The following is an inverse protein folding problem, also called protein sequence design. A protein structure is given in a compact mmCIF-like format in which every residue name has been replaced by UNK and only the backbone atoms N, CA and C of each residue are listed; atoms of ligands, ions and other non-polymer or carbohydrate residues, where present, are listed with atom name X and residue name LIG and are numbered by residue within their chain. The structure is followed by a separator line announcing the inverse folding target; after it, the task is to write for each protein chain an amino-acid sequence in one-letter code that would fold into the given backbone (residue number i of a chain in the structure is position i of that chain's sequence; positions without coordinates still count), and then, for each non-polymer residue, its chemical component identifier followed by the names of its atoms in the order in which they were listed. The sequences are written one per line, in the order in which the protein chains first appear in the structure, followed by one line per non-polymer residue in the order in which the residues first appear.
data_IF_738271338068
#
_entry.id   IF_738271338068
#
_cell.length_a   1.000
_cell.length_b   1.000
_cell.length_c   1.000
_cell.angle_alpha   90.00
_cell.angle_beta   90.00
_cell.angle_gamma   90.00
#
_symmetry.space_group_name_H-M   'P 1'
#
loop_
_entity.id
_entity.type
_entity.pdbx_description
1 polymer ?
#
# COMPACT_ATOMS: atom_id res chain seq x y z
N UNK A 1 3.77 -19.83 -4.79
CA UNK A 1 3.25 -18.50 -4.30
C UNK A 1 2.47 -18.76 -3.02
N UNK A 2 2.33 -17.92 -2.38
CA UNK A 2 2.40 -17.80 -0.91
C UNK A 2 0.97 -16.70 -0.75
N UNK A 3 0.29 -17.09 0.35
CA UNK A 3 -0.80 -16.00 0.78
C UNK A 3 -0.18 -15.26 2.22
N UNK A 4 -0.93 -14.47 2.58
CA UNK A 4 -0.71 -14.01 3.47
C UNK A 4 -1.69 -13.89 4.51
N UNK A 5 -1.87 -14.56 5.98
CA UNK A 5 -3.10 -13.99 6.82
C UNK A 5 -2.63 -13.71 7.68
N UNK A 6 -3.22 -12.63 8.66
CA UNK A 6 -3.24 -11.91 9.98
C UNK A 6 -5.03 -12.07 10.42
N UNK A 7 -4.79 -12.74 11.73
CA UNK A 7 -6.30 -13.01 12.31
C UNK A 7 -5.45 -12.33 14.06
N UNK A 8 -6.53 -11.74 14.14
CA UNK A 8 -6.97 -10.68 15.52
C UNK A 8 -5.54 -10.57 15.61
N UNK A 9 -5.02 -9.41 15.19
CA UNK A 9 -3.18 -9.10 15.39
C UNK A 9 -3.42 -8.08 15.89
N UNK A 10 -2.92 -8.11 17.65
CA UNK A 10 -2.41 -6.70 18.25
C UNK A 10 -0.69 -6.60 18.84
N UNK A 11 -0.83 -5.64 19.10
CA UNK A 11 0.43 -4.95 19.45
C UNK A 11 0.29 -3.76 20.35
N UNK A 12 1.21 -3.58 21.29
CA UNK A 12 1.13 -2.31 22.32
C UNK A 12 2.77 -1.75 22.68
N UNK A 13 2.95 -0.34 22.38
CA UNK A 13 4.18 -0.58 22.83
C UNK A 13 3.84 0.40 23.86
N UNK A 14 4.04 0.00 25.00
CA UNK A 14 3.54 1.28 26.31
C UNK A 14 2.27 1.44 26.53
N UNK A 15 1.91 2.29 26.64
CA UNK A 15 0.70 3.17 26.69
C UNK A 15 -0.14 2.45 24.90
N UNK A 16 0.82 2.88 24.03
CA UNK A 16 0.46 2.96 22.61
C UNK A 16 0.08 1.94 22.05
N UNK A 17 -1.41 1.22 21.88
CA UNK A 17 -2.24 0.54 21.37
C UNK A 17 -1.79 0.95 19.83
N UNK A 18 -0.95 0.19 19.29
CA UNK A 18 -0.49 0.35 17.83
C UNK A 18 -1.35 -0.78 16.94
N UNK A 19 -1.97 -1.76 17.30
CA UNK A 19 -2.36 -2.63 16.58
C UNK A 19 -3.45 -3.52 16.99
N UNK A 20 -4.73 -3.11 16.94
CA UNK A 20 -6.27 -3.65 18.01
C UNK A 20 -6.83 -4.47 16.86
N UNK A 21 -6.22 -5.58 16.73
CA UNK A 21 -7.42 -7.15 16.65
C UNK A 21 -7.64 -6.70 15.24
N UNK A 22 -6.05 -6.72 14.14
CA UNK A 22 -6.35 -6.55 13.20
C UNK A 22 -6.07 -7.97 11.93
N UNK A 23 -7.28 -7.83 11.70
CA UNK A 23 -7.70 -8.82 10.32
C UNK A 23 -7.00 -8.81 9.20
N UNK A 24 -6.62 -9.01 8.34
CA UNK A 24 -6.41 -9.10 6.69
C UNK A 24 -5.76 -10.34 6.46
N UNK A 25 -6.09 -10.69 5.08
CA UNK A 25 -5.62 -11.63 4.04
C UNK A 25 -5.34 -11.17 2.54
N UNK A 26 -4.12 -11.57 2.02
CA UNK A 26 -3.80 -11.16 0.65
C UNK A 26 -3.83 -12.54 0.17
N UNK A 27 -3.96 -12.44 -0.57
CA UNK A 27 -3.93 -13.65 -1.85
C UNK A 27 -2.93 -13.70 -2.76
N UNK A 28 -2.41 -15.16 -3.35
CA UNK A 28 -1.78 -15.70 -3.82
C UNK A 28 -1.28 -14.55 -5.25
N UNK A 29 -0.32 -13.45 -5.07
CA UNK A 29 0.28 -13.13 -6.38
C UNK A 29 -0.28 -11.30 -6.03
N UNK A 30 -0.94 -11.63 -5.60
CA UNK A 30 -2.28 -9.85 -5.21
C UNK A 30 -1.34 -8.90 -4.70
N UNK A 31 -1.38 -7.70 -5.26
CA UNK A 31 -0.92 -6.69 -4.43
C UNK A 31 -1.10 -6.05 -3.40
N UNK A 32 -1.24 -5.79 -2.48
CA UNK A 32 -1.87 -5.40 -1.10
C UNK A 32 -1.42 -4.02 -0.73
N UNK A 33 -2.02 -2.80 -0.39
CA UNK A 33 -1.59 -1.42 -0.12
C UNK A 33 -2.40 -1.40 1.81
N UNK A 34 -1.67 -1.20 2.48
CA UNK A 34 -1.72 -0.95 3.61
C UNK A 34 -1.79 0.59 4.06
N UNK A 35 -3.11 1.19 3.58
CA UNK A 35 -3.33 2.89 3.79
C UNK A 35 -3.76 3.21 4.57
N UNK A 36 -3.18 4.43 5.58
CA UNK A 36 -3.77 5.07 6.36
C UNK A 36 -2.91 6.52 6.73
N UNK A 37 -3.44 7.49 8.04
CA UNK A 37 -2.73 8.60 7.85
C UNK A 37 -1.11 8.06 8.92
N UNK A 38 -0.23 8.80 8.98
CA UNK A 38 1.10 9.15 9.74
C UNK A 38 1.13 8.03 11.11
N UNK A 39 1.51 7.71 11.81
CA UNK A 39 1.20 7.17 12.99
C UNK A 39 0.30 5.97 13.14
N UNK A 40 -0.50 5.77 12.21
CA UNK A 40 -1.61 4.97 12.45
C UNK A 40 -0.85 3.46 13.17
N UNK A 41 -0.12 3.26 12.72
CA UNK A 41 0.75 1.96 13.11
C UNK A 41 1.25 0.85 11.84
N UNK A 42 1.02 1.29 10.55
CA UNK A 42 1.36 0.43 9.57
C UNK A 42 2.24 -0.15 9.46
N UNK A 43 3.26 0.42 9.53
CA UNK A 43 4.58 -0.47 10.06
C UNK A 43 4.84 -1.38 11.05
N UNK A 44 3.70 -1.37 11.85
CA UNK A 44 3.74 -2.70 12.98
C UNK A 44 3.34 -4.05 12.36
N UNK A 45 2.35 -3.75 11.39
CA UNK A 45 1.67 -5.23 11.09
C UNK A 45 3.30 -5.72 9.74
N UNK A 46 3.90 -5.10 9.09
CA UNK A 46 5.40 -5.42 8.33
C UNK A 46 6.57 -5.98 9.42
N UNK A 47 6.36 -5.57 10.37
CA UNK A 47 7.49 -5.69 11.31
C UNK A 47 7.36 -7.35 11.84
N UNK A 48 6.04 -7.43 12.05
CA UNK A 48 5.19 -8.61 12.83
C UNK A 48 4.96 -9.87 11.89
N UNK A 49 5.28 -9.47 10.81
CA UNK A 49 5.06 -10.37 9.40
C UNK A 49 6.47 -10.84 9.00
N UNK A 50 7.43 -9.65 9.22
CA UNK A 50 8.86 -9.89 8.59
C UNK A 50 9.73 -10.79 10.48
N UNK A 51 9.27 -10.53 11.46
CA UNK A 51 9.25 -11.41 12.60
C UNK A 51 10.30 -10.55 12.98
N UNK A 52 10.72 -9.48 12.84
CA UNK A 52 11.33 -7.87 13.82
C UNK A 52 10.74 -7.63 15.16
N UNK A 53 9.19 -7.93 15.40
CA UNK A 53 8.41 -8.01 16.63
C UNK A 53 7.54 -9.19 16.50
N UNK A 54 7.39 -9.66 17.92
CA UNK A 54 6.54 -10.60 18.58
C UNK A 54 5.14 -9.61 18.51
N UNK A 55 3.66 -9.97 18.28
CA UNK A 55 2.40 -9.98 18.59
C UNK A 55 2.46 -10.37 20.12
N UNK A 56 1.84 -9.22 20.81
CA UNK A 56 0.93 -9.34 21.46
C UNK A 56 -0.17 -10.61 21.99
N UNK A 57 -0.98 -10.44 20.79
CA UNK A 57 -2.29 -11.23 20.47
C UNK A 57 -2.30 -11.45 18.92
N UNK A 58 -3.17 -12.45 18.85
CA UNK A 58 -3.06 -12.96 17.08
C UNK A 58 -2.37 -13.97 16.81
N UNK A 59 -2.46 -14.04 15.49
CA UNK A 59 -1.38 -15.16 14.45
C UNK A 59 -1.01 -14.51 13.14
N UNK A 60 0.09 -14.72 12.59
CA UNK A 60 0.79 -14.12 11.40
C UNK A 60 1.00 -15.80 10.45
N UNK A 61 0.46 -15.76 9.56
CA UNK A 61 0.35 -16.77 8.74
C UNK A 61 0.86 -16.51 7.25
N UNK A 62 1.82 -16.76 6.97
CA UNK A 62 2.32 -17.13 5.41
C UNK A 62 2.36 -18.18 4.29
N UNK A 63 1.92 -18.33 3.07
CA UNK A 63 1.89 -19.74 2.51
C UNK A 63 1.28 -20.98 3.22
N UNK A 64 -0.14 -20.81 4.29
CA UNK A 64 -0.03 -22.16 5.10
C UNK A 64 0.67 -22.17 6.51
N UNK A 65 1.79 -21.65 6.47
CA UNK A 65 2.93 -21.75 7.75
C UNK A 65 2.83 -20.92 8.76
N UNK A 66 2.11 -21.02 10.16
CA UNK A 66 2.16 -20.39 10.91
C UNK A 66 3.66 -19.50 11.47
N UNK A 67 4.03 -18.37 10.89
CA UNK A 67 5.46 -17.76 11.43
C UNK A 67 5.77 -16.96 12.61
N UNK A 68 4.08 -16.86 13.75
CA UNK A 68 4.27 -15.99 14.61
C UNK A 68 2.80 -16.28 15.55
N UNK A 69 2.87 -16.17 17.00
CA UNK A 69 1.19 -16.29 17.31
C UNK A 69 1.66 -17.95 18.11
N UNK A 70 0.04 -17.81 18.90
CA UNK A 70 0.31 -19.19 19.51
C UNK A 70 1.07 -20.35 19.78
N UNK A 71 1.96 -19.77 20.17
CA UNK A 71 2.83 -20.29 21.14
C UNK A 71 4.14 -20.55 19.91
N UNK A 72 4.43 -20.28 19.10
CA UNK A 72 5.09 -20.13 17.08
C UNK A 72 5.68 -19.35 17.46
N UNK A 73 6.92 -18.62 16.94
CA UNK A 73 7.93 -17.95 16.99
C UNK A 73 9.03 -18.47 15.59
N UNK A 74 8.89 -18.26 14.63
CA UNK A 74 9.78 -18.53 13.23
C UNK A 74 10.61 -17.53 13.44
N UNK A 75 12.33 -16.88 13.65
CA UNK A 75 13.07 -16.49 13.49
C UNK A 75 13.16 -15.48 11.76
N UNK A 76 13.31 -14.35 11.46
CA UNK A 76 13.17 -13.48 10.03
C UNK A 76 14.23 -13.83 8.98
N UNK A 77 15.37 -14.54 9.31
CA UNK A 77 15.77 -15.32 8.57
C UNK A 77 15.30 -16.47 8.00
N UNK A 78 14.10 -17.54 8.50
CA UNK A 78 13.88 -18.81 8.35
C UNK A 78 12.09 -18.10 7.79
N UNK A 79 11.56 -17.03 7.24
CA UNK A 79 10.40 -16.79 6.78
C UNK A 79 10.16 -16.40 5.50
N UNK A 80 11.27 -16.59 4.72
CA UNK A 80 11.46 -16.21 3.46
C UNK A 80 10.71 -15.25 3.05
N UNK A 81 10.79 -13.79 3.67
CA UNK A 81 10.15 -12.93 3.34
C UNK A 81 11.49 -12.04 2.87
N UNK A 82 11.13 -11.18 1.45
CA UNK A 82 12.14 -10.15 1.10
C UNK A 82 11.19 -8.80 2.03
N UNK A 83 12.53 -7.55 2.26
CA UNK A 83 11.93 -6.68 2.83
C UNK A 83 12.83 -5.54 2.11
N UNK A 84 11.84 -3.90 1.44
CA UNK A 84 12.34 -2.73 1.21
C UNK A 84 12.01 -2.39 2.29
N UNK A 85 13.05 -1.34 3.16
CA UNK A 85 12.84 -0.40 3.72
C UNK A 85 12.43 1.08 3.53
N UNK A 86 11.83 1.83 4.01
CA UNK A 86 11.79 3.39 3.75
C UNK A 86 13.21 3.92 3.41
N UNK A 87 14.23 4.09 4.18
CA UNK A 87 15.50 4.88 3.63
C UNK A 87 16.53 3.32 2.67
N UNK A 88 15.79 2.42 2.21
CA UNK A 88 16.33 1.65 1.29
C UNK A 88 17.27 0.41 1.80
N UNK A 89 17.90 0.98 2.83
CA UNK A 89 18.68 0.28 3.80
C UNK A 89 19.92 -0.12 2.78
N UNK A 90 20.32 0.26 2.13
CA UNK A 90 21.58 -0.16 1.02
C UNK A 90 22.80 -0.30 1.96
N UNK A 91 23.71 -1.49 1.97
CA UNK A 91 24.90 -1.20 2.39
C UNK A 91 25.91 -0.19 1.72
N UNK A 92 26.64 0.75 2.03
CA UNK A 92 27.26 1.93 1.26
C UNK A 92 28.22 1.82 1.05
N UNK A 93 29.05 0.49 1.54
CA UNK A 93 30.16 -0.12 1.21
C UNK A 93 30.53 -1.05 0.60
N UNK A 94 29.44 -1.57 0.15
CA UNK A 94 29.33 -2.43 -1.08
C UNK A 94 28.76 -1.80 -2.49
N UNK A 95 29.07 -2.15 -3.92
CA UNK A 95 28.72 -2.34 -5.17
C UNK A 95 27.15 -2.83 -5.28
N UNK A 96 26.60 -2.47 -5.86
CA UNK A 96 25.15 -2.69 -6.83
C UNK A 96 25.16 -4.51 -6.51
N UNK A 97 26.30 -4.93 -6.95
CA UNK A 97 26.16 -6.29 -7.13
C UNK A 97 26.11 -7.19 -5.74
N UNK A 98 26.92 -6.67 -5.00
CA UNK A 98 27.22 -7.04 -3.07
C UNK A 98 26.05 -7.14 -2.78
N UNK A 99 25.32 -5.41 -3.11
CA UNK A 99 24.09 -5.59 -2.08
C UNK A 99 22.74 -6.49 -2.43
N UNK A 100 23.09 -6.98 -4.14
CA UNK A 100 22.05 -7.98 -4.56
C UNK A 100 22.34 -9.31 -4.03
N UNK A 101 23.66 -9.13 -3.84
CA UNK A 101 24.09 -10.65 -3.62
C UNK A 101 24.21 -11.30 -2.45
N UNK A 102 24.13 -9.87 -1.22
CA UNK A 102 24.10 -10.13 0.24
C UNK A 102 23.30 -11.18 0.92
N UNK A 103 21.88 -11.44 0.34
CA UNK A 103 21.06 -12.75 1.09
C UNK A 103 21.40 -13.79 0.22
N UNK A 104 22.50 -14.22 -0.95
CA UNK A 104 22.64 -15.30 -1.83
C UNK A 104 23.73 -16.31 -0.88
N UNK A 105 23.27 -17.82 -1.64
CA UNK A 105 24.38 -18.54 -1.24
C UNK A 105 25.65 -17.98 -2.39
N UNK A 106 26.30 -18.68 -2.51
CA UNK A 106 27.98 -18.01 -3.02
C UNK A 106 27.62 -18.43 -4.40
N UNK A 107 27.15 -19.39 -4.17
CA UNK A 107 27.35 -20.39 -5.61
C UNK A 107 26.61 -20.13 -6.62
N UNK A 108 25.34 -19.81 -6.25
CA UNK A 108 24.09 -19.23 -6.89
C UNK A 108 24.14 -17.61 -7.24
N UNK A 109 25.36 -16.68 -6.36
CA UNK A 109 24.63 -15.63 -6.75
C UNK A 109 25.29 -15.08 -8.11
N UNK A 110 25.92 -15.31 -8.44
CA UNK A 110 26.59 -14.45 -9.87
C UNK A 110 25.13 -14.62 -10.77
N UNK A 111 25.02 -15.78 -11.38
CA UNK A 111 24.02 -16.00 -12.19
C UNK A 111 22.48 -14.97 -11.64
N UNK A 112 22.11 -15.13 -10.23
CA UNK A 112 20.76 -14.82 -9.98
C UNK A 112 20.90 -12.98 -9.59
N UNK A 113 21.82 -12.52 -9.23
CA UNK A 113 22.36 -11.04 -9.24
C UNK A 113 22.26 -10.47 -11.02
N UNK A 114 22.75 -11.01 -12.16
CA UNK A 114 22.15 -10.98 -13.10
C UNK A 114 20.87 -11.25 -13.97
N UNK A 115 20.29 -12.17 -13.03
CA UNK A 115 19.07 -12.30 -14.08
C UNK A 115 17.97 -11.07 -13.39
N UNK A 116 18.52 -10.51 -11.67
CA UNK A 116 17.49 -9.74 -11.05
C UNK A 116 18.06 -8.58 -10.97
N UNK A 117 18.99 -8.12 -11.68
CA UNK A 117 19.08 -6.77 -11.94
C UNK A 117 18.68 -6.66 -13.61
N UNK A 118 18.70 -7.11 -14.37
CA UNK A 118 17.78 -7.13 -15.45
C UNK A 118 16.33 -7.21 -15.19
N UNK A 119 15.48 -7.58 -14.81
CA UNK A 119 14.57 -7.53 -14.37
C UNK A 119 14.25 -6.18 -13.77
N UNK A 120 14.78 -5.86 -12.73
CA UNK A 120 14.61 -4.44 -12.57
C UNK A 120 15.36 -3.37 -13.48
N UNK A 121 15.30 -3.58 -14.47
CA UNK A 121 16.40 -2.48 -15.65
C UNK A 121 17.76 -1.78 -14.96
N UNK A 122 18.25 -2.45 -14.41
CA UNK A 122 19.69 -1.68 -13.60
C UNK A 122 21.41 -3.02 -14.11
N UNK A 123 21.27 -3.48 -15.47
CA UNK A 123 22.29 -4.25 -16.10
C UNK A 123 23.37 -3.07 -16.16
N UNK A 124 23.31 -2.24 -16.38
CA UNK A 124 24.49 -1.06 -16.32
C UNK A 124 24.96 -0.72 -15.22
N UNK A 125 24.84 -0.81 -13.92
CA UNK A 125 25.17 0.22 -12.86
C UNK A 125 25.84 -1.07 -11.98
N UNK A 126 26.00 -2.38 -12.21
CA UNK A 126 26.63 -3.55 -11.46
C UNK A 126 27.92 -3.21 -10.22
N UNK A 127 28.62 -2.37 -11.01
CA UNK A 127 29.68 -2.10 -10.40
C UNK A 127 29.79 -0.48 -9.20
N UNK A 128 28.44 0.31 -9.88
CA UNK A 128 28.29 1.29 -8.97
C UNK A 128 27.83 0.81 -7.27
N UNK A 129 28.43 2.37 -6.47
CA UNK A 129 27.69 2.71 -5.05
C UNK A 129 26.57 3.03 -4.99
N UNK A 130 25.96 3.08 -4.07
CA UNK A 130 24.93 3.51 -3.72
C UNK A 130 24.64 5.51 -3.56
N UNK A 131 25.48 6.07 -3.40
CA UNK A 131 26.01 7.20 -3.60
C UNK A 131 26.04 7.68 -4.77
N UNK A 132 26.58 6.59 -5.77
CA UNK A 132 26.28 7.08 -7.54
C UNK A 132 24.81 6.71 -8.28
N UNK A 133 24.14 6.73 -7.48
CA UNK A 133 22.77 5.98 -7.81
C UNK A 133 21.66 7.44 -7.25
N UNK A 134 21.41 7.76 -8.64
CA UNK A 134 19.25 8.05 -7.75
C UNK A 134 19.05 7.43 -7.45
N UNK A 135 17.81 8.54 -6.38
CA UNK A 135 16.89 7.76 -5.41
C UNK A 135 15.93 6.53 -6.32
N UNK A 136 15.48 6.78 -7.49
CA UNK A 136 14.80 5.41 -7.62
C UNK A 136 15.58 4.36 -8.35
N UNK A 137 16.91 4.80 -8.85
CA UNK A 137 18.26 3.53 -9.21
C UNK A 137 18.19 2.94 -7.56
N UNK A 138 18.13 3.65 -6.83
CA UNK A 138 18.54 2.88 -4.95
C UNK A 138 17.20 1.89 -4.54
N UNK A 139 15.79 2.28 -5.07
CA UNK A 139 15.01 1.79 -4.73
C UNK A 139 14.97 0.40 -5.48
N UNK A 140 15.42 0.91 -6.75
CA UNK A 140 15.07 -0.72 -7.52
C UNK A 140 16.39 -1.44 -7.24
N UNK A 141 17.02 -0.94 -6.71
CA UNK A 141 18.85 -1.78 -6.23
C UNK A 141 17.76 -2.69 -5.13
N UNK A 142 17.15 -1.92 -4.32
CA UNK A 142 16.60 -2.28 -2.46
C UNK A 142 15.78 -3.61 -2.66
N UNK A 143 14.80 -3.10 -4.15
CA UNK A 143 13.80 -3.82 -4.43
C UNK A 143 14.39 -5.04 -5.20
N UNK A 144 15.78 -5.24 -6.02
CA UNK A 144 16.57 -6.25 -6.30
C UNK A 144 17.37 -7.04 -5.31
N UNK A 145 17.48 -6.27 -3.77
CA UNK A 145 18.23 -7.00 -2.83
C UNK A 145 17.26 -8.41 -2.44
N UNK A 146 15.81 -6.77 -2.26
CA UNK A 146 14.83 -8.44 -1.63
C UNK A 146 14.13 -9.31 -2.59
N UNK A 147 14.23 -9.02 -3.73
CA UNK A 147 14.05 -10.33 -4.49
C UNK A 147 14.77 -11.47 -5.10
N UNK A 148 15.97 -11.17 -4.75
CA UNK A 148 17.17 -11.98 -5.31
C UNK A 148 16.87 -13.54 -4.16
N UNK A 149 16.73 -13.41 -2.99
CA UNK A 149 16.30 -14.96 -2.26
C UNK A 149 15.35 -15.21 -2.91
N UNK A 150 14.56 -15.23 -3.70
CA UNK A 150 13.07 -15.64 -4.18
C UNK A 150 12.77 -16.10 -3.30
N UNK A 151 11.98 -14.79 -2.41
CA UNK A 151 10.93 -15.20 -1.31
C UNK A 151 9.79 -15.55 -1.80
N UNK A 152 8.30 -16.29 -0.57
CA UNK A 152 7.84 -15.89 -0.79
C UNK A 152 6.53 -14.94 -1.05
N UNK A 153 6.98 -13.45 0.19
CA UNK A 153 6.19 -12.34 0.09
C UNK A 153 7.08 -11.58 0.25
N UNK A 154 6.97 -10.12 -0.34
CA UNK A 154 7.71 -8.78 -0.59
C UNK A 154 7.13 -7.60 0.43
N UNK A 155 7.19 -6.70 1.47
CA UNK A 155 7.40 -7.07 2.30
C UNK A 155 7.58 -5.05 1.73
N UNK A 156 7.18 -3.77 1.66
CA UNK A 156 7.64 -2.43 0.86
C UNK A 156 6.94 -1.42 2.33
N UNK A 157 7.94 -0.56 3.16
CA UNK A 157 8.07 0.35 3.91
C UNK A 157 7.85 1.52 3.51
N UNK A 158 6.84 2.09 3.18
CA UNK A 158 6.75 3.50 2.44
C UNK A 158 7.77 4.03 1.75
N UNK A 159 7.02 3.14 0.23
CA UNK A 159 9.25 2.91 -0.54
C UNK A 159 9.24 4.05 -1.62
N UNK A 160 8.45 4.89 -1.86
CA UNK A 160 8.34 5.57 -2.29
C UNK A 160 8.06 7.12 -1.44
N UNK A 161 8.12 7.58 -0.15
CA UNK A 161 8.34 8.60 0.89
C UNK A 161 9.86 9.50 0.45
N UNK A 162 10.74 8.69 0.19
CA UNK A 162 12.10 9.54 -0.18
C UNK A 162 12.29 10.38 -1.78
N UNK A 163 11.15 10.06 -2.49
CA UNK A 163 11.68 10.72 -3.93
C UNK A 163 10.78 11.85 -3.48
N UNK A 164 11.28 12.56 -5.08
CA UNK A 164 10.76 13.87 -5.52
C UNK A 164 9.37 13.57 -5.99
N UNK A 165 8.26 14.39 -6.59
CA UNK A 165 6.82 14.09 -6.86
C UNK A 165 7.01 13.23 -8.53
N UNK A 166 7.59 13.62 -9.57
CA UNK A 166 7.86 13.62 -10.74
C UNK A 166 8.40 12.25 -10.81
N UNK A 167 9.71 12.23 -10.60
CA UNK A 167 10.21 10.75 -10.13
C UNK A 167 9.44 10.07 -9.79
N UNK A 168 8.47 10.25 -8.46
CA UNK A 168 7.65 9.18 -8.11
C UNK A 168 7.04 8.58 -8.74
N UNK A 169 5.89 8.90 -9.76
CA UNK A 169 4.60 8.65 -10.67
C UNK A 169 5.55 7.35 -11.81
N UNK A 170 6.69 8.02 -11.71
CA UNK A 170 7.44 6.89 -12.75
C UNK A 170 7.75 5.66 -11.89
N UNK A 171 8.48 5.79 -11.21
CA UNK A 171 8.65 4.60 -9.84
C UNK A 171 7.93 3.30 -9.43
N UNK A 172 6.82 4.03 -9.38
CA UNK A 172 5.49 3.46 -8.86
C UNK A 172 4.80 3.05 -9.90
N UNK A 173 4.77 3.42 -11.13
CA UNK A 173 4.80 2.29 -12.34
C UNK A 173 5.73 1.37 -13.05
N UNK A 174 6.77 1.89 -12.72
CA UNK A 174 8.16 0.84 -12.77
C UNK A 174 8.29 -0.57 -11.61
N UNK A 175 8.27 -0.11 -10.41
CA UNK A 175 7.85 -0.85 -8.74
C UNK A 175 6.66 -1.85 -9.42
N UNK A 176 5.43 -1.20 -9.96
CA UNK A 176 4.15 -2.34 -9.92
C UNK A 176 4.85 -3.57 -11.13
N UNK A 177 5.72 -2.57 -12.44
CA UNK A 177 5.78 -4.01 -13.35
C UNK A 177 6.59 -4.91 -12.90
N UNK A 178 7.82 -4.49 -11.80
CA UNK A 178 8.38 -5.42 -11.30
C UNK A 178 8.13 -6.48 -10.12
N UNK A 179 6.86 -5.91 -9.70
CA UNK A 179 6.27 -7.06 -8.69
C UNK A 179 5.34 -8.05 -9.45
N UNK A 180 5.02 -7.45 -10.12
CA UNK A 180 3.83 -8.32 -11.34
C UNK A 180 4.81 -9.32 -12.38
N UNK A 181 6.15 -9.05 -12.57
CA UNK A 181 7.13 -10.04 -13.36
C UNK A 181 7.76 -10.86 -12.65
N UNK A 182 7.79 -10.61 -11.09
CA UNK A 182 8.24 -11.32 -10.21
C UNK A 182 7.28 -12.19 -9.39
N UNK A 183 6.17 -12.31 -10.19
CA UNK A 183 4.45 -13.05 -9.25
C UNK A 183 4.81 -13.80 -8.11
N UNK A 184 5.60 -12.27 -7.55
CA UNK A 184 5.30 -12.11 -5.73
C UNK A 184 4.06 -11.35 -5.01
N UNK A 185 3.47 -12.41 -3.97
CA UNK A 185 2.78 -11.53 -3.36
C UNK A 185 3.15 -10.68 -2.32
N UNK A 186 2.53 -9.52 -2.12
CA UNK A 186 3.47 -7.77 -1.80
C UNK A 186 2.30 -7.65 -1.25
N UNK A 187 2.98 -6.63 0.20
CA UNK A 187 2.30 -5.92 1.33
C UNK A 187 3.12 -4.20 1.39
N UNK A 188 2.31 -3.55 0.66
CA UNK A 188 3.39 -2.43 1.05
C UNK A 188 2.33 -1.14 2.01
N UNK A 189 2.72 -0.64 2.65
CA UNK A 189 2.40 0.31 3.59
C UNK A 189 2.81 1.86 3.16
N UNK A 190 1.46 2.57 3.15
CA UNK A 190 1.34 4.10 2.29
C UNK A 190 1.04 5.38 3.45
N UNK A 191 0.99 6.57 3.50
CA UNK A 191 0.05 7.41 3.92
C UNK A 191 -0.55 8.22 2.80
N UNK A 192 0.03 7.85 1.13
CA UNK A 192 0.08 8.55 0.01
C UNK A 192 -1.42 7.45 -0.53
N UNK A 193 -2.56 8.43 -1.20
CA UNK A 193 -4.01 7.90 -1.51
C UNK A 193 -3.43 7.50 -2.88
N UNK A 194 -2.63 8.33 -3.17
CA UNK A 194 -2.47 8.28 -4.86
C UNK A 194 -1.49 6.89 -5.00
N UNK A 195 -0.88 6.81 -4.60
CA UNK A 195 0.46 5.25 -4.58
C UNK A 195 -0.85 4.21 -4.59
N UNK A 196 -1.55 4.15 -2.70
CA UNK A 196 -2.26 2.85 -2.88
C UNK A 196 -3.73 2.35 -3.84
N UNK A 197 -3.92 3.92 -5.01
CA UNK A 197 -5.15 3.45 -5.97
C UNK A 197 -4.56 2.96 -6.64
N UNK A 198 -3.40 3.40 -7.26
CA UNK A 198 -2.84 3.19 -8.48
C UNK A 198 -2.05 2.11 -8.52
N UNK A 199 -1.13 1.73 -6.94
CA UNK A 199 -0.41 0.28 -7.16
C UNK A 199 -1.21 -1.20 -7.09
N UNK A 200 -1.96 -0.87 -6.33
CA UNK A 200 -2.64 -2.13 -5.49
C UNK A 200 -3.82 -2.38 -6.15
N UNK A 201 -3.96 -4.09 -6.22
CA UNK A 201 -4.93 -4.46 -6.20
C UNK A 201 -6.47 -4.42 -5.63
N UNK A 202 -5.76 -4.34 -3.87
CA UNK A 202 -6.45 -4.52 -3.06
C UNK A 202 -6.12 -3.30 -2.03
N UNK A 203 -6.93 -2.39 -1.52
CA UNK A 203 -6.26 -1.48 0.00
C UNK A 203 -7.28 -1.82 1.19
N UNK A 204 -6.52 -2.12 2.37
CA UNK A 204 -7.10 -1.73 3.61
C UNK A 204 -6.62 -0.65 3.86
N UNK A 205 -7.60 0.04 4.38
CA UNK A 205 -7.58 1.60 4.96
C UNK A 205 -7.28 1.00 6.53
N UNK A 206 -6.51 1.98 7.23
CA UNK A 206 -6.20 1.52 8.54
C UNK A 206 -5.95 2.97 9.41
N UNK A 207 -6.79 2.93 10.51
CA UNK A 207 -7.38 3.81 10.85
C UNK A 207 -7.18 3.65 12.79
N UNK A 208 -6.03 4.11 13.73
CA UNK A 208 -6.19 4.14 14.92
C UNK A 208 -5.35 2.93 15.30
N UNK A 209 -5.17 1.81 14.45
CA UNK A 209 -4.76 0.35 15.25
C UNK A 209 -5.44 -0.25 14.64
N UNK A 210 -6.37 -0.20 13.50
CA UNK A 210 -7.98 -0.93 13.11
C UNK A 210 -7.49 -0.62 11.59
N UNK A 211 -8.28 -1.87 10.66
CA UNK A 211 -8.64 -2.12 9.75
C UNK A 211 -10.51 -1.66 9.64
N UNK A 212 -10.17 -0.19 9.08
CA UNK A 212 -11.94 -0.08 8.68
C UNK A 212 -12.42 -0.84 7.69
N UNK A 213 -11.55 -0.57 6.29
CA UNK A 213 -12.68 -1.59 5.19
C UNK A 213 -11.24 -1.57 4.11
N UNK A 214 -11.79 -2.84 3.79
CA UNK A 214 -10.81 -3.46 2.46
C UNK A 214 -11.81 -3.61 1.20
N UNK A 215 -10.98 -3.59 0.24
CA UNK A 215 -11.49 -3.76 -0.97
C UNK A 215 -10.78 -3.13 -2.26
N UNK A 216 -10.97 -3.73 -3.46
CA UNK A 216 -10.73 -2.86 -4.63
C UNK A 216 -10.41 -1.27 -4.62
N UNK A 217 -9.20 -0.94 -5.06
CA UNK A 217 -9.54 0.49 -5.50
C UNK A 217 -10.85 1.56 -5.71
N UNK A 218 -11.63 0.80 -6.41
CA UNK A 218 -12.50 1.40 -7.27
C UNK A 218 -13.45 1.24 -6.09
N UNK A 219 -13.89 0.09 -5.08
CA UNK A 219 -14.61 0.01 -3.98
C UNK A 219 -14.10 0.68 -3.03
N UNK A 220 -13.46 0.92 -2.38
CA UNK A 220 -12.76 2.24 -1.25
C UNK A 220 -13.05 3.16 -1.75
N UNK A 221 -12.48 3.92 -2.98
CA UNK A 221 -12.80 5.40 -3.31
C UNK A 221 -14.31 5.54 -3.76
N UNK A 222 -14.75 4.35 -4.51
CA UNK A 222 -16.55 4.84 -4.74
C UNK A 222 -17.48 4.32 -3.85
N UNK A 223 -17.23 3.17 -3.15
CA UNK A 223 -18.26 3.29 -1.66
C UNK A 223 -17.39 3.05 -0.46
N UNK A 224 -17.13 4.52 -0.03
CA UNK A 224 -16.39 4.32 1.27
C UNK A 224 -17.18 3.57 2.31
N UNK A 225 -17.09 2.93 3.33
CA UNK A 225 -17.84 1.59 4.30
C UNK A 225 -17.74 2.71 5.87
N UNK A 226 -16.86 3.88 5.73
CA UNK A 226 -17.35 4.84 7.11
C UNK A 226 -17.31 6.13 6.61
N UNK A 227 -17.75 7.40 7.30
CA UNK A 227 -17.42 8.69 7.18
C UNK A 227 -16.05 8.75 7.21
N UNK A 228 -15.30 8.25 8.19
CA UNK A 228 -13.85 8.71 8.44
C UNK A 228 -13.09 8.13 7.05
N UNK A 229 -13.42 6.92 6.37
CA UNK A 229 -12.87 6.79 4.85
C UNK A 229 -13.23 7.71 4.00
N UNK A 230 -14.34 7.87 3.86
CA UNK A 230 -14.59 9.04 3.40
C UNK A 230 -14.15 10.23 3.06
N UNK A 231 -14.23 11.18 4.50
CA UNK A 231 -13.32 11.81 4.60
C UNK A 231 -11.30 11.68 4.59
N UNK A 232 -11.17 10.86 4.52
CA UNK A 232 -9.56 10.65 4.56
C UNK A 232 -9.42 10.55 3.03
N UNK A 233 -10.42 9.29 2.27
CA UNK A 233 -9.63 9.37 0.83
C UNK A 233 -10.09 10.42 0.13
N UNK A 234 -11.75 11.09 0.01
CA UNK A 234 -11.92 11.75 -0.83
C UNK A 234 -11.78 13.11 -1.27
N UNK A 235 -10.87 13.68 0.01
CA UNK A 235 -10.63 15.31 0.45
C UNK A 235 -12.36 16.35 0.43
N UNK A 236 -13.41 15.16 0.84
CA UNK A 236 -14.54 15.95 0.53
C UNK A 236 -15.25 16.50 1.27
N UNK A 237 -16.13 17.59 0.53
CA UNK A 237 -17.29 18.39 1.38
C UNK A 237 -18.22 17.44 2.19
N UNK A 238 -18.04 17.48 3.70
CA UNK A 238 -19.41 17.48 3.66
C UNK A 238 -20.36 18.59 4.24
N UNK A 239 -22.06 18.02 3.31
CA UNK A 239 -23.29 18.63 3.41
C UNK A 239 -24.32 17.98 4.32
N UNK A 240 -24.93 18.40 5.36
CA UNK A 240 -26.06 17.79 5.42
C UNK A 240 -27.04 17.99 4.99
N UNK A 241 -27.91 16.76 4.72
CA UNK A 241 -28.75 16.86 4.15
C UNK A 241 -30.38 15.74 5.02
N UNK A 242 -31.40 15.66 4.08
CA UNK A 242 -32.29 14.61 4.48
C UNK A 242 -32.54 14.01 3.66
N UNK A 243 -32.97 12.75 3.58
CA UNK A 243 -33.26 11.59 3.22
C UNK A 243 -34.54 11.13 3.03
N UNK A 244 -35.32 11.23 1.63
CA UNK A 244 -36.74 10.80 1.71
C UNK A 244 -37.18 10.58 0.75
N UNK A 245 -38.44 9.46 -0.05
CA UNK A 245 -38.48 8.72 -1.27
C UNK A 245 -37.54 8.63 -2.20
N UNK A 246 -36.24 7.90 -2.43
CA UNK A 246 -35.28 7.76 -3.07
C UNK A 246 -34.12 9.11 -3.26
N UNK A 247 -34.56 10.62 -2.50
CA UNK A 247 -33.95 11.46 -2.97
C UNK A 247 -33.27 11.82 -1.21
N UNK A 248 -32.36 12.31 -1.49
CA UNK A 248 -31.38 13.28 -0.52
C UNK A 248 -31.58 14.72 -0.70
N UNK A 249 -32.13 15.39 -0.04
CA UNK A 249 -32.34 17.53 -0.12
C UNK A 249 -31.41 17.65 0.80
N UNK A 250 -30.34 18.49 0.21
CA UNK A 250 -29.60 19.47 0.99
C UNK A 250 -29.34 20.76 0.28
N UNK A 251 -27.95 21.20 0.69
CA UNK A 251 -28.53 22.98 0.53
C UNK A 251 -28.15 23.50 -0.76
N UNK A 252 -27.04 22.59 -1.80
CA UNK A 252 -27.11 22.70 -2.70
C UNK A 252 -27.96 22.34 -3.97
N UNK A 253 -28.41 20.80 -3.50
CA UNK A 253 -29.46 19.91 -4.78
C UNK A 253 -30.47 19.32 -3.90
N UNK A 254 -31.24 18.65 -4.70
CA UNK A 254 -31.94 17.28 -4.79
C UNK A 254 -30.80 15.97 -5.27
N UNK A 255 -30.94 15.25 -5.07
CA UNK A 255 -29.83 14.29 -5.20
C UNK A 255 -30.64 12.83 -5.48
N UNK A 256 -30.60 12.09 -6.56
CA UNK A 256 -31.31 10.95 -6.24
C UNK A 256 -30.33 9.79 -5.46
N UNK A 257 -30.81 8.70 -4.79
CA UNK A 257 -29.92 7.93 -3.98
C UNK A 257 -30.69 6.23 -4.01
N UNK A 258 -29.86 5.62 -3.52
CA UNK A 258 -30.78 4.40 -3.40
C UNK A 258 -31.97 4.39 -2.50
N UNK A 259 -33.05 3.71 -2.90
CA UNK A 259 -34.47 3.57 -2.17
C UNK A 259 -34.27 2.68 -1.05
N UNK A 260 -34.10 3.20 0.20
CA UNK A 260 -33.98 2.38 1.20
C UNK A 260 -32.98 3.14 2.57
N UNK A 261 -32.86 4.54 2.23
CA UNK A 261 -32.28 5.61 3.03
C UNK A 261 -33.80 6.39 3.31
N UNK A 262 -33.77 6.49 4.52
CA UNK A 262 -34.46 8.03 4.99
C UNK A 262 -34.03 8.59 6.24
N UNK A 263 -34.47 9.76 6.57
CA UNK A 263 -33.81 10.37 7.51
C UNK A 263 -32.24 11.08 7.39
N UNK A 264 -31.76 12.14 8.67
CA UNK A 264 -30.85 12.45 8.31
C UNK A 264 -29.84 12.22 7.32
N UNK A 265 -29.30 12.62 6.89
CA UNK A 265 -27.82 12.35 5.91
C UNK A 265 -26.74 13.36 5.99
N UNK A 266 -25.35 12.76 5.54
CA UNK A 266 -24.29 13.24 4.80
C UNK A 266 -24.06 13.41 3.59
N UNK A 267 -24.52 14.45 2.91
CA UNK A 267 -24.50 14.09 1.37
C UNK A 267 -22.62 14.52 1.07
N UNK A 268 -21.81 13.45 0.95
CA UNK A 268 -20.30 13.80 0.46
C UNK A 268 -20.09 14.62 -0.67
N UNK A 269 -19.49 15.45 -1.51
CA UNK A 269 -19.19 15.93 -2.85
C UNK A 269 -17.56 15.78 -3.08
N UNK A 270 -16.98 15.18 -3.93
CA UNK A 270 -15.92 15.29 -4.53
C UNK A 270 -15.49 16.24 -5.40
N UNK A 271 -14.72 16.94 -5.10
CA UNK A 271 -14.45 18.27 -5.49
C UNK A 271 -13.97 17.88 -7.07
N UNK A 272 -13.99 17.01 -7.52
CA UNK A 272 -13.74 16.18 -9.42
C UNK A 272 -14.99 16.27 -9.69
N UNK A 273 -16.38 15.70 -8.87
CA UNK A 273 -17.76 16.01 -8.98
C UNK A 273 -18.54 17.18 -9.37
N UNK A 274 -17.74 18.03 -9.45
CA UNK A 274 -18.31 19.93 -9.30
C UNK A 274 -18.04 20.21 -10.73
N UNK A 275 -18.75 21.00 -11.34
CA UNK A 275 -18.45 21.75 -12.23
C UNK A 275 -18.65 23.46 -12.05
N UNK A 276 -18.20 24.30 -12.76
CA UNK A 276 -18.92 25.57 -12.63
C UNK A 276 -18.95 26.13 -13.57
N UNK A 277 -20.41 26.07 -14.50
CA UNK A 277 -20.60 26.64 -16.23
C UNK A 277 -21.04 28.11 -15.79
N UNK A 278 -20.86 29.26 -16.48
CA UNK A 278 -21.46 30.27 -16.70
C UNK A 278 -23.08 29.95 -17.55
N UNK A 279 -24.08 29.94 -17.27
CA UNK A 279 -25.44 30.10 -17.59
C UNK A 279 -25.04 30.92 -19.09
N UNK A 280 -25.57 30.62 -19.72
CA UNK A 280 -25.69 31.46 -21.36
C UNK A 280 -26.75 32.10 -21.23
N UNK A 281 -26.55 33.39 -20.98
CA UNK A 281 -27.42 34.87 -21.25
C UNK A 281 -28.66 34.41 -22.50
N UNK A 282 -29.85 34.02 -21.95
CA UNK A 282 -30.92 33.69 -22.95
C UNK A 282 -30.83 34.92 -24.08
N UNK A 283 -30.21 35.20 -24.92
CA UNK A 283 -29.99 36.08 -26.06
C UNK A 283 -29.36 35.25 -27.69
N UNK A 284 -28.34 34.43 -27.17
CA UNK A 284 -27.40 33.86 -28.25
C UNK A 284 -28.30 32.94 -29.12
N UNK A 285 -29.37 32.66 -29.47
CA UNK A 285 -29.44 31.71 -30.46
C UNK A 285 -29.29 32.88 -31.77
N UNK A 286 -28.04 32.76 -32.16
CA UNK A 286 -27.83 33.12 -34.01
C UNK A 286 -28.48 32.45 -34.81
N UNK A 287 -29.52 32.38 -35.37
CA UNK A 287 -29.85 31.52 -36.37
C UNK A 287 -28.81 32.35 -37.67
N UNK A 288 -27.69 31.41 -38.17
CA UNK A 288 -27.14 30.95 -39.81
C UNK A 288 -26.51 29.85 -39.80
#
# INVERSE_FOLDING_TARGET
MSTISLKGLARSYGDVRALDGVDLEVESGEICALLGPSGCGKTTPLRLIAGFELPDAGTVVVGGRALSGSGVFVPPERRRIGMVFQDYALFPHYDVGANVAYGLERDAAAERVTEVLELVGLNGVVHRYPHELSGGQQQRVALARALAPTPDVILLDEPFSNLDATLRVRVRQETREILLAADTTSLFVTHDQEEALSLADTVAVMHAGRIEQVGTPEEVYGRPATHWVAEFLLRADVIPGTASNGYVECELARLAIDPGFSGPADVLIRPESVSIGVRPAAGDRKEH
#
